data_IF_806213759471
#
_entry.id   IF_806213759471
#
_cell.length_a   1.000
_cell.length_b   1.000
_cell.length_c   1.000
_cell.angle_alpha   90.00
_cell.angle_beta   90.00
_cell.angle_gamma   90.00
#
_symmetry.space_group_name_H-M   'P 1'
#
loop_
_entity.id
_entity.type
_entity.pdbx_description
1 polymer ?
#
# COMPACT_ATOMS: atom_id res chain seq x y z
N UNK A 1 16.11 -12.28 -9.43
CA UNK A 1 16.74 -11.17 -8.32
C UNK A 1 15.52 -10.57 -7.33
N UNK A 2 16.03 -10.54 -5.97
CA UNK A 2 14.82 -9.47 -5.28
C UNK A 2 14.66 -8.49 -5.80
N UNK A 3 13.22 -8.01 -5.40
CA UNK A 3 12.67 -6.83 -5.51
C UNK A 3 13.10 -5.94 -4.66
N UNK A 4 13.93 -4.76 -4.31
CA UNK A 4 13.89 -4.21 -2.71
C UNK A 4 14.04 -2.82 -3.42
N UNK A 5 14.03 -1.80 -2.42
CA UNK A 5 13.46 -0.32 -2.56
C UNK A 5 14.22 0.60 -3.36
N UNK A 6 15.55 0.08 -4.04
CA UNK A 6 16.35 0.58 -5.07
C UNK A 6 15.82 0.57 -6.49
N UNK A 7 15.43 -0.76 -6.33
CA UNK A 7 14.28 -0.99 -7.69
C UNK A 7 13.11 -0.08 -8.08
N UNK A 8 12.95 1.06 -6.82
CA UNK A 8 11.82 2.07 -7.20
C UNK A 8 12.65 3.48 -7.54
N UNK A 9 13.50 3.85 -7.73
CA UNK A 9 14.46 4.50 -7.59
C UNK A 9 14.05 6.24 -7.87
N UNK A 10 14.08 5.32 -9.20
CA UNK A 10 13.20 6.45 -10.35
C UNK A 10 12.06 7.00 -10.08
N UNK A 11 10.83 6.37 -9.43
CA UNK A 11 9.37 6.31 -9.17
C UNK A 11 9.73 7.49 -7.84
N UNK A 12 10.70 7.21 -7.04
CA UNK A 12 11.11 7.58 -5.68
C UNK A 12 10.98 9.15 -5.87
N UNK A 13 12.41 8.93 -6.34
CA UNK A 13 13.00 10.19 -7.05
C UNK A 13 11.93 11.65 -7.46
N UNK A 14 11.43 11.08 -8.59
CA UNK A 14 10.36 11.95 -9.41
C UNK A 14 9.46 12.48 -8.62
N UNK A 15 8.40 11.67 -7.97
CA UNK A 15 7.59 11.69 -6.94
C UNK A 15 8.15 12.83 -5.82
N UNK A 16 9.51 12.55 -5.36
CA UNK A 16 9.72 13.33 -4.27
C UNK A 16 10.56 14.86 -4.54
N UNK A 17 10.54 15.04 -6.11
CA UNK A 17 10.95 16.14 -7.01
C UNK A 17 9.92 16.59 -7.49
N UNK A 18 8.62 16.31 -7.52
CA UNK A 18 7.45 17.10 -8.11
C UNK A 18 6.49 17.60 -6.88
N UNK A 19 6.62 16.38 -5.72
CA UNK A 19 5.22 16.56 -4.96
C UNK A 19 5.42 17.94 -4.06
N UNK A 20 4.85 18.96 -3.63
CA UNK A 20 5.09 20.24 -2.87
C UNK A 20 5.47 19.77 -1.73
N UNK A 21 5.87 20.62 -0.86
CA UNK A 21 6.24 20.72 0.83
C UNK A 21 4.78 20.13 1.77
N UNK A 22 3.89 21.08 1.33
CA UNK A 22 2.69 20.57 2.30
C UNK A 22 2.64 18.90 2.08
N UNK A 23 2.36 18.91 0.62
CA UNK A 23 2.05 17.20 0.13
C UNK A 23 2.44 16.32 1.07
N UNK A 24 4.51 16.75 1.15
CA UNK A 24 5.11 15.84 1.81
C UNK A 24 5.01 15.78 3.48
N UNK A 25 4.45 16.97 4.05
CA UNK A 25 4.41 16.85 5.65
C UNK A 25 3.26 16.12 5.75
N UNK A 26 1.73 16.22 4.84
CA UNK A 26 0.86 15.17 5.06
C UNK A 26 1.09 13.95 4.85
N UNK A 27 2.00 13.22 4.50
CA UNK A 27 2.21 11.99 4.86
C UNK A 27 2.61 10.98 6.44
N UNK A 28 2.27 10.10 5.99
CA UNK A 28 2.25 9.35 7.46
C UNK A 28 3.81 8.89 8.02
N UNK A 29 3.59 9.98 9.18
CA UNK A 29 5.28 9.59 9.99
C UNK A 29 5.80 10.71 9.89
N UNK A 30 5.83 11.60 8.54
CA UNK A 30 6.17 13.40 8.57
C UNK A 30 6.11 13.58 9.66
N UNK A 31 7.19 14.14 10.22
CA UNK A 31 6.82 15.28 11.28
C UNK A 31 7.36 16.48 11.29
N UNK A 32 6.73 17.66 11.58
CA UNK A 32 7.58 19.07 11.41
C UNK A 32 9.11 18.93 11.12
N UNK A 33 9.28 19.75 9.95
CA UNK A 33 10.59 20.05 9.41
C UNK A 33 11.30 18.78 8.85
N UNK A 34 10.56 17.65 8.65
CA UNK A 34 10.76 16.38 7.71
C UNK A 34 11.32 16.57 6.42
N UNK A 35 9.96 17.00 6.06
CA UNK A 35 9.14 17.73 5.17
C UNK A 35 11.14 18.11 4.08
N UNK A 36 10.95 19.30 4.85
CA UNK A 36 12.12 20.10 4.23
C UNK A 36 13.48 19.37 3.82
N UNK A 37 13.66 18.38 4.76
CA UNK A 37 14.88 17.84 4.88
C UNK A 37 14.77 16.46 3.22
N UNK A 38 13.82 15.85 3.47
CA UNK A 38 13.32 14.99 2.53
C UNK A 38 13.51 15.60 1.29
N UNK A 39 12.81 16.88 1.03
CA UNK A 39 12.96 17.50 -0.26
C UNK A 39 14.21 17.91 -0.74
N UNK A 40 14.87 18.48 0.10
CA UNK A 40 16.49 18.89 0.15
C UNK A 40 17.15 17.64 -0.34
N UNK A 41 17.01 16.48 0.37
CA UNK A 41 17.86 15.15 -0.17
C UNK A 41 17.22 14.55 -1.54
N UNK A 42 16.53 14.70 -1.39
CA UNK A 42 15.65 14.09 -3.25
C UNK A 42 16.20 14.55 -4.11
N UNK A 43 16.53 16.21 -4.34
CA UNK A 43 17.50 17.11 -5.13
C UNK A 43 18.79 16.07 -5.39
N UNK A 44 19.17 16.07 -4.09
CA UNK A 44 20.83 15.58 -4.19
C UNK A 44 21.10 13.97 -4.32
N UNK A 45 20.29 13.41 -4.29
CA UNK A 45 20.49 11.68 -3.86
C UNK A 45 19.95 11.44 -5.67
N UNK A 46 21.17 10.55 -6.23
CA UNK A 46 21.38 9.73 -7.36
C UNK A 46 20.65 7.93 -6.67
N UNK A 47 21.14 7.60 -5.54
CA UNK A 47 20.68 6.29 -5.16
C UNK A 47 19.63 5.93 -4.31
N UNK A 48 18.87 4.93 -4.10
CA UNK A 48 18.01 5.13 -1.99
C UNK A 48 18.58 5.31 -1.06
N UNK A 49 19.82 4.58 -1.11
CA UNK A 49 20.79 4.79 0.23
C UNK A 49 21.21 5.87 0.33
N UNK A 50 21.88 6.36 -0.47
CA UNK A 50 22.18 8.13 -0.19
C UNK A 50 20.96 9.09 -0.20
N UNK A 51 19.93 8.73 -0.54
CA UNK A 51 18.50 9.17 -0.26
C UNK A 51 18.75 9.01 1.60
N UNK A 52 18.14 8.07 1.88
CA UNK A 52 18.03 7.27 3.34
C UNK A 52 19.06 8.28 4.06
N UNK A 53 20.31 8.05 3.77
CA UNK A 53 21.60 8.49 4.27
C UNK A 53 21.46 10.24 4.37
N UNK A 54 21.53 10.54 3.95
CA UNK A 54 20.99 12.06 3.44
C UNK A 54 19.51 12.48 4.76
N UNK A 55 18.82 11.63 4.87
CA UNK A 55 17.49 12.08 5.78
C UNK A 55 17.82 11.76 6.66
N UNK A 56 18.80 10.22 7.34
CA UNK A 56 19.00 9.79 8.60
C UNK A 56 19.56 10.92 9.68
N UNK A 57 18.73 10.60 11.00
CA UNK A 57 19.70 11.85 12.12
C UNK A 57 19.37 11.17 13.35
N UNK A 58 19.79 11.11 14.44
CA UNK A 58 19.23 11.05 15.59
C UNK A 58 18.21 10.12 15.90
N UNK A 59 16.86 11.47 15.61
CA UNK A 59 15.48 11.42 15.82
C UNK A 59 15.09 10.89 14.38
N UNK A 60 15.85 10.43 13.49
CA UNK A 60 15.07 10.10 12.45
C UNK A 60 15.68 8.40 11.77
N UNK A 61 15.48 7.17 12.95
CA UNK A 61 15.63 5.89 12.44
C UNK A 61 15.89 5.80 11.05
N UNK A 62 16.97 4.99 10.05
CA UNK A 62 16.68 4.18 8.78
C UNK A 62 15.06 3.19 8.38
N UNK A 63 14.92 2.42 9.14
CA UNK A 63 13.48 1.93 9.20
C UNK A 63 12.17 2.69 9.48
N UNK A 64 12.12 4.18 9.97
CA UNK A 64 11.09 4.70 10.36
C UNK A 64 10.98 6.06 8.64
N UNK A 65 12.62 6.38 7.89
CA UNK A 65 12.82 6.44 6.86
C UNK A 65 11.96 6.23 5.76
N UNK A 66 12.03 4.59 5.55
CA UNK A 66 11.89 3.48 4.72
C UNK A 66 10.30 3.28 4.82
N UNK A 67 9.55 3.83 5.89
CA UNK A 67 8.30 3.44 6.09
C UNK A 67 7.85 4.74 5.46
N UNK A 68 8.51 5.96 5.89
CA UNK A 68 8.04 7.24 5.43
C UNK A 68 8.09 7.14 3.89
N UNK A 69 8.97 6.46 3.05
CA UNK A 69 9.23 6.21 1.71
C UNK A 69 8.36 5.54 1.32
N UNK A 70 7.15 4.53 1.85
CA UNK A 70 6.86 3.43 1.03
C UNK A 70 5.44 4.19 0.99
N UNK A 71 4.93 5.33 2.25
CA UNK A 71 3.56 5.89 2.79
C UNK A 71 3.52 7.01 1.78
N UNK A 72 4.48 7.59 0.80
CA UNK A 72 4.92 8.47 0.50
C UNK A 72 4.61 7.53 -1.37
N UNK A 73 5.31 6.00 -1.74
CA UNK A 73 4.85 5.69 -2.67
C UNK A 73 3.49 5.53 -2.48
N UNK A 74 2.92 5.12 -2.11
CA UNK A 74 1.16 4.38 -1.69
C UNK A 74 0.54 5.54 -1.35
N UNK A 75 0.42 6.98 -0.94
CA UNK A 75 -0.10 8.19 -0.69
C UNK A 75 -0.71 8.23 0.35
N UNK A 76 -0.35 7.39 1.59
CA UNK A 76 -0.92 6.48 2.55
C UNK A 76 -0.64 8.03 3.57
N UNK A 77 -1.86 8.99 4.16
CA UNK A 77 -1.83 10.18 4.57
C UNK A 77 -1.97 9.84 6.34
N UNK A 78 -1.76 11.07 6.89
CA UNK A 78 -1.73 10.92 8.19
C UNK A 78 -3.16 11.10 8.45
N UNK A 79 -4.45 11.63 7.42
CA UNK A 79 -5.76 11.69 8.14
C UNK A 79 -6.45 10.09 7.51
N UNK A 80 -6.02 9.56 6.54
CA UNK A 80 -6.24 8.13 6.37
C UNK A 80 -5.58 7.19 7.18
N UNK A 81 -4.32 7.44 7.88
CA UNK A 81 -4.40 6.29 9.35
C UNK A 81 -4.95 6.57 10.57
N UNK A 82 -5.50 7.70 10.60
CA UNK A 82 -6.00 8.14 12.00
C UNK A 82 -7.75 7.40 11.66
N UNK A 83 -8.01 7.66 10.63
CA UNK A 83 -9.24 6.75 10.34
C UNK A 83 -9.48 5.59 10.37
N UNK A 84 -8.62 4.66 10.05
CA UNK A 84 -7.98 3.34 9.62
C UNK A 84 -8.24 2.93 10.78
N UNK A 85 -7.02 3.32 12.11
CA UNK A 85 -6.92 3.20 13.19
C UNK A 85 -8.35 2.58 13.98
N UNK A 86 -9.12 4.14 13.82
CA UNK A 86 -10.24 3.86 14.28
C UNK A 86 -11.54 3.00 14.15
N UNK A 87 -11.46 2.15 12.72
CA UNK A 87 -12.24 1.46 12.10
C UNK A 87 -11.91 0.03 12.14
N UNK A 88 -10.46 -0.20 12.33
CA UNK A 88 -9.89 -1.06 11.98
C UNK A 88 -10.03 -1.72 10.63
N UNK A 89 -9.61 -3.00 10.04
CA UNK A 89 -9.73 -3.85 9.38
C UNK A 89 -11.63 -4.03 8.64
N UNK A 90 -12.06 -3.53 7.30
CA UNK A 90 -13.37 -3.57 7.04
C UNK A 90 -13.61 -4.36 6.21
N UNK A 91 -12.60 -5.44 5.91
CA UNK A 91 -12.37 -6.75 4.75
C UNK A 91 -11.81 -7.87 5.50
N UNK A 92 -11.73 -9.14 5.20
CA UNK A 92 -10.85 -9.89 4.80
C UNK A 92 -10.47 -10.16 3.07
N UNK A 93 -9.14 -9.96 2.84
CA UNK A 93 -8.53 -10.57 1.74
C UNK A 93 -8.33 -11.99 1.72
N UNK A 94 -8.65 -12.55 1.18
CA UNK A 94 -8.29 -14.15 0.85
C UNK A 94 -7.48 -14.36 -0.23
N UNK A 95 -6.19 -14.58 0.43
CA UNK A 95 -4.69 -14.58 -0.72
C UNK A 95 -4.51 -16.32 -1.07
N UNK A 96 -4.98 -17.45 -0.35
CA UNK A 96 -5.00 -18.61 -0.96
C UNK A 96 -5.52 -19.61 0.65
N UNK A 97 -5.65 -20.65 0.28
CA UNK A 97 -6.43 -21.73 1.32
C UNK A 97 -6.17 -23.09 0.46
N UNK A 98 -5.83 -24.13 1.99
CA UNK A 98 -5.95 -25.50 1.77
C UNK A 98 -7.49 -25.84 0.90
N UNK A 99 -7.50 -27.71 0.92
CA UNK A 99 -8.53 -28.17 1.27
C UNK A 99 -9.83 -27.70 2.41
N UNK A 100 -9.20 -28.16 3.53
CA UNK A 100 -9.53 -28.06 5.28
C UNK A 100 -9.87 -26.12 5.16
N UNK A 101 -8.70 -25.00 4.72
CA UNK A 101 -8.91 -23.94 4.38
C UNK A 101 -10.36 -23.97 4.07
N UNK A 102 -10.83 -23.89 3.29
CA UNK A 102 -11.61 -24.01 1.98
C UNK A 102 -13.06 -24.37 2.69
N UNK A 103 -13.29 -25.53 3.90
CA UNK A 103 -14.35 -25.43 4.57
C UNK A 103 -14.39 -24.20 5.37
N UNK A 104 -13.33 -24.18 6.17
CA UNK A 104 -13.38 -23.13 7.45
C UNK A 104 -13.70 -21.49 6.67
N UNK A 105 -13.72 -21.24 5.72
CA UNK A 105 -13.69 -20.42 4.92
C UNK A 105 -14.88 -20.37 4.82
N UNK A 106 -16.16 -21.30 4.17
CA UNK A 106 -17.12 -21.17 4.08
C UNK A 106 -18.26 -20.98 5.14
N UNK A 107 -17.42 -21.41 7.04
CA UNK A 107 -18.12 -21.26 7.77
C UNK A 107 -18.17 -19.51 8.02
N UNK A 108 -16.93 -19.17 8.25
CA UNK A 108 -16.96 -18.14 8.49
C UNK A 108 -17.33 -17.08 7.59
N UNK A 109 -17.16 -17.07 6.58
CA UNK A 109 -18.72 -16.44 5.44
C UNK A 109 -19.78 -16.53 5.80
N UNK A 110 -20.01 -17.48 6.60
CA UNK A 110 -21.50 -17.27 7.21
C UNK A 110 -21.96 -16.17 8.71
N UNK A 111 -20.59 -16.71 9.10
CA UNK A 111 -20.55 -16.15 10.84
C UNK A 111 -19.85 -14.96 11.19
N UNK A 112 -19.10 -14.21 9.86
CA UNK A 112 -18.35 -13.29 10.08
C UNK A 112 -19.29 -12.10 10.10
N UNK A 113 -18.72 -11.09 11.08
CA UNK A 113 -19.69 -9.64 10.81
C UNK A 113 -18.53 -9.22 10.14
N UNK A 114 -17.35 -10.02 8.91
CA UNK A 114 -16.88 -8.53 8.32
C UNK A 114 -16.53 -9.18 7.39
N UNK A 115 -16.95 -8.30 5.73
CA UNK A 115 -16.49 -9.34 4.48
C UNK A 115 -15.51 -10.14 4.18
N UNK A 116 -15.82 -11.42 3.86
CA UNK A 116 -14.70 -12.52 3.15
C UNK A 116 -14.93 -11.84 1.98
N UNK A 117 -13.72 -10.96 0.90
CA UNK A 117 -13.19 -10.79 0.12
C UNK A 117 -12.49 -11.75 -0.65
N UNK A 118 -13.02 -12.88 -1.44
CA UNK A 118 -12.02 -13.62 -2.64
C UNK A 118 -11.94 -13.48 -3.74
N UNK A 119 -13.09 -12.86 -4.62
CA UNK A 119 -12.86 -12.10 -5.90
C UNK A 119 -13.02 -10.54 -5.61
N UNK A 120 -11.74 -9.74 -5.90
CA UNK A 120 -12.17 -8.31 -5.78
C UNK A 120 -13.30 -7.29 -6.90
N UNK A 121 -13.15 -7.74 -8.19
CA UNK A 121 -13.98 -7.59 -9.07
C UNK A 121 -15.43 -7.69 -8.86
N UNK A 122 -16.02 -8.95 -8.39
CA UNK A 122 -17.12 -8.97 -7.50
C UNK A 122 -17.49 -8.35 -6.57
N UNK A 123 -16.46 -8.14 -5.42
CA UNK A 123 -16.89 -7.35 -4.46
C UNK A 123 -16.92 -6.18 -4.96
N UNK A 124 -15.94 -5.54 -5.31
CA UNK A 124 -16.25 -4.20 -5.92
C UNK A 124 -17.29 -3.71 -6.64
N UNK A 125 -17.86 -4.58 -7.55
CA UNK A 125 -19.15 -4.03 -8.24
C UNK A 125 -20.04 -4.11 -7.51
N UNK A 126 -20.44 -5.28 -6.48
CA UNK A 126 -21.50 -5.26 -5.78
C UNK A 126 -21.63 -4.46 -4.66
N UNK A 127 -20.47 -3.32 -4.09
CA UNK A 127 -19.88 -2.53 -3.32
C UNK A 127 -20.57 -1.33 -3.74
N UNK A 128 -20.10 -0.89 -4.91
CA UNK A 128 -20.10 -0.02 -6.04
C UNK A 128 -22.26 0.18 -5.69
N UNK A 129 -22.48 -0.67 -6.08
CA UNK A 129 -23.88 -0.57 -6.30
C UNK A 129 -24.70 -0.40 -5.09
N UNK A 130 -24.48 -0.31 -3.95
CA UNK A 130 -24.72 0.10 -2.82
C UNK A 130 -25.49 1.56 -2.54
N UNK A 131 -26.13 1.73 -1.44
CA UNK A 131 -26.23 3.10 -1.14
C UNK A 131 -24.39 3.93 -0.83
N UNK A 132 -24.40 4.80 -0.50
CA UNK A 132 -23.08 5.50 -0.78
C UNK A 132 -23.17 5.88 1.01
N UNK A 133 -22.21 5.79 2.02
CA UNK A 133 -22.14 5.64 2.95
C UNK A 133 -20.55 5.61 3.99
N UNK A 134 -20.63 6.37 4.80
CA UNK A 134 -19.31 6.51 5.59
C UNK A 134 -18.41 5.28 5.78
N UNK A 135 -18.73 4.40 6.09
CA UNK A 135 -18.13 3.01 6.36
C UNK A 135 -17.80 2.46 4.95
N UNK A 136 -18.84 2.43 3.77
CA UNK A 136 -18.51 2.40 2.49
C UNK A 136 -17.26 3.07 2.03
N UNK A 137 -16.74 3.89 1.86
CA UNK A 137 -16.09 5.02 1.38
C UNK A 137 -14.73 4.68 1.96
N UNK A 138 -14.67 4.49 3.44
CA UNK A 138 -13.58 4.06 4.05
C UNK A 138 -12.76 2.95 3.76
N UNK A 139 -14.00 1.91 3.47
CA UNK A 139 -13.79 0.30 2.85
C UNK A 139 -13.31 0.39 1.89
N UNK A 140 -13.57 1.15 0.83
CA UNK A 140 -13.38 1.55 -0.68
C UNK A 140 -11.69 1.90 -0.50
N UNK A 141 -11.60 3.23 0.37
CA UNK A 141 -10.31 3.73 0.21
C UNK A 141 -9.18 2.98 0.87
N UNK A 142 -9.40 2.08 2.05
CA UNK A 142 -8.48 0.70 2.34
C UNK A 142 -8.01 0.37 1.03
N UNK A 143 -9.02 -0.40 0.15
CA UNK A 143 -8.90 -1.22 -0.89
C UNK A 143 -8.21 -0.67 -2.26
N UNK A 144 -8.34 1.00 -2.09
CA UNK A 144 -7.63 1.52 -3.10
C UNK A 144 -5.79 1.56 -2.88
N UNK A 145 -6.07 1.65 -1.24
CA UNK A 145 -4.35 1.48 -0.72
C UNK A 145 -3.88 0.40 -1.31
N UNK A 146 -4.89 -0.89 -0.69
CA UNK A 146 -3.78 -2.02 -1.33
C UNK A 146 -3.62 -2.54 -2.98
N UNK A 147 -4.98 -2.19 -3.75
CA UNK A 147 -4.27 -2.24 -5.07
C UNK A 147 -3.31 -1.22 -5.39
N UNK A 148 -3.55 -0.41 -4.87
CA UNK A 148 -2.73 1.01 -5.64
C UNK A 148 -0.64 0.38 -5.08
N UNK A 149 -0.81 -0.34 -3.82
CA UNK A 149 0.49 -0.93 -3.57
C UNK A 149 0.63 -2.04 -3.92
N UNK A 150 -0.11 -2.61 -4.80
CA UNK A 150 0.57 -3.81 -5.47
C UNK A 150 0.84 -3.02 -7.00
N UNK A 151 -0.12 -2.56 -7.16
CA UNK A 151 -0.11 -2.15 -9.09
C UNK A 151 1.98 -1.40 -8.82
N UNK A 152 2.43 -0.54 -7.93
CA UNK A 152 3.36 -0.23 -7.63
C UNK A 152 4.35 -1.37 -7.44
N UNK A 153 4.18 -2.39 -6.73
CA UNK A 153 5.44 -3.25 -6.45
C UNK A 153 5.24 -4.27 -8.02
N UNK A 154 4.52 -4.28 -8.44
CA UNK A 154 5.07 -5.25 -9.84
C UNK A 154 5.91 -4.35 -11.14
N UNK A 155 5.92 -2.95 -10.73
CA UNK A 155 7.27 -2.20 -11.37
C UNK A 155 8.58 -2.59 -10.83
N UNK A 156 8.66 -2.90 -9.76
CA UNK A 156 10.32 -3.83 -8.90
C UNK A 156 10.32 -4.80 -9.78
N UNK A 157 9.99 -5.51 -10.46
CA UNK A 157 9.78 -7.04 -11.22
C UNK A 157 11.04 -6.40 -12.06
N UNK A 158 11.92 -7.59 -12.15
CA UNK A 158 13.10 -7.14 -13.11
C UNK A 158 12.74 -7.66 -15.03
N UNK A 159 11.61 -8.43 -15.06
CA UNK A 159 10.80 -8.61 -16.10
C UNK A 159 10.25 -7.58 -16.87
N UNK A 160 10.03 -7.29 -17.92
CA UNK A 160 9.22 -5.86 -18.04
C UNK A 160 7.55 -6.89 -18.10
N UNK A 161 7.85 -7.46 -18.93
CA UNK A 161 6.55 -8.65 -18.88
C UNK A 161 5.61 -8.79 -17.13
N UNK A 162 6.61 -8.97 -16.60
CA UNK A 162 5.80 -8.83 -14.71
C UNK A 162 5.47 -7.55 -14.35
N UNK A 163 5.66 -6.63 -15.25
CA UNK A 163 5.58 -5.06 -14.27
C UNK A 163 3.89 -4.67 -14.79
N UNK A 164 3.19 -5.64 -15.33
CA UNK A 164 2.00 -5.27 -15.27
C UNK A 164 0.54 -4.89 -14.26
N UNK A 165 0.42 -3.70 -14.31
CA UNK A 165 -0.46 -3.58 -12.71
C UNK A 165 -1.75 -4.79 -12.87
N UNK A 166 -2.94 -4.66 -11.85
CA UNK A 166 -3.56 -5.27 -12.13
C UNK A 166 -3.85 -6.60 -11.63
N UNK A 167 -2.56 -7.32 -10.89
CA UNK A 167 -2.52 -7.78 -10.75
C UNK A 167 -3.35 -8.79 -9.35
N UNK A 168 -4.40 -7.74 -8.80
CA UNK A 168 -5.06 -7.35 -7.66
C UNK A 168 -6.45 -8.54 -8.41
N UNK A 169 -6.90 -8.02 -9.65
CA UNK A 169 -7.72 -8.63 -10.18
C UNK A 169 -7.62 -10.00 -11.69
N UNK A 170 -6.36 -10.27 -11.63
CA UNK A 170 -6.09 -11.25 -12.57
C UNK A 170 -5.37 -12.32 -11.85
N UNK A 171 -4.78 -12.38 -10.65
CA UNK A 171 -4.38 -13.03 -9.99
C UNK A 171 -5.56 -14.23 -9.74
N UNK A 172 -4.81 -15.08 -9.55
CA UNK A 172 -6.26 -16.40 -8.94
C UNK A 172 -5.72 -16.88 -7.61
N UNK A 173 -6.65 -16.89 -6.85
CA UNK A 173 -6.54 -17.43 -5.42
C UNK A 173 -5.44 -18.78 -5.39
N UNK A 174 -4.49 -18.88 -4.75
CA UNK A 174 -3.81 -20.16 -4.88
C UNK A 174 -4.47 -21.13 -3.20
N UNK A 175 -4.98 -21.97 -4.36
CA UNK A 175 -5.12 -23.44 -3.72
C UNK A 175 -3.66 -24.46 -3.31
N UNK A 176 -3.64 -24.23 -2.01
CA UNK A 176 -2.95 -25.62 -2.05
C UNK A 176 -3.24 -27.28 -2.50
N UNK A 177 -2.80 -27.76 -3.11
CA UNK A 177 -3.41 -29.32 -3.15
C UNK A 177 -2.86 -30.10 -2.08
N UNK A 178 -3.16 -30.79 -1.07
CA UNK A 178 -2.83 -31.63 -0.08
C UNK A 178 -2.00 -32.51 -0.48
#
# INVERSE_FOLDING_TARGET
GPITLDSYRQYILATLRRMPLEDISHVQGVTEGLENRIKKASLKSYTIEHLINSIKTRRYTRTKIQRIILHLMTNLSKKDVKIFNRCGPLYVRVLGFSKKGKTLLRTIKKSSSTPLISKLSNYLRQTISEENNNVRNRLIKMLDHDILATDIYVLGNKKAEDRVARLDFTHKIEIKKD
#
